data_IF_100907527377
#
_entry.id   IF_100907527377
#
_cell.length_a   1.000
_cell.length_b   1.000
_cell.length_c   1.000
_cell.angle_alpha   90.00
_cell.angle_beta   90.00
_cell.angle_gamma   90.00
#
_symmetry.space_group_name_H-M   'P 1'
#
loop_
_entity.id
_entity.type
_entity.pdbx_description
1 polymer ?
#
# COMPACT_ATOMS: atom_id res chain seq x y z
N UNK A 1 -7.16 -0.07 23.00
CA UNK A 1 -7.31 0.35 21.96
C UNK A 1 -5.90 -0.21 21.00
N UNK A 2 -6.04 -0.67 19.71
CA UNK A 2 -5.18 -0.91 19.00
C UNK A 2 -4.50 -0.28 18.17
N UNK A 3 -3.19 0.03 17.95
CA UNK A 3 -2.27 1.16 17.45
C UNK A 3 -2.77 1.15 16.27
N UNK A 4 -2.78 2.34 15.29
CA UNK A 4 -2.46 2.14 13.84
C UNK A 4 -1.91 1.55 13.51
N UNK A 5 -2.20 0.30 12.34
CA UNK A 5 -1.04 -0.28 11.43
C UNK A 5 -0.52 0.55 10.80
N UNK A 6 -1.09 1.70 10.63
CA UNK A 6 -0.10 2.86 9.51
C UNK A 6 0.84 2.97 10.36
N UNK A 7 1.94 3.26 9.01
CA UNK A 7 3.45 3.39 9.25
C UNK A 7 3.24 5.02 9.07
N UNK A 8 3.27 5.68 10.56
CA UNK A 8 2.59 7.36 10.61
C UNK A 8 3.54 8.56 9.40
N UNK A 9 4.47 8.03 8.98
CA UNK A 9 5.30 8.66 7.97
C UNK A 9 5.53 8.11 6.88
N UNK A 10 4.83 7.10 6.54
CA UNK A 10 4.64 6.19 5.39
C UNK A 10 3.71 6.91 4.17
N UNK A 11 3.26 8.20 4.28
CA UNK A 11 2.35 8.54 3.50
C UNK A 11 2.42 9.70 2.89
N UNK A 12 2.82 10.14 1.47
CA UNK A 12 3.28 11.19 0.79
C UNK A 12 2.59 11.28 -0.07
N UNK A 13 1.97 13.20 0.33
CA UNK A 13 0.44 13.59 -0.47
C UNK A 13 0.39 14.72 -0.92
N UNK A 14 0.80 14.48 -2.63
CA UNK A 14 1.06 15.58 -3.71
C UNK A 14 -0.17 16.54 -3.79
N UNK A 15 0.09 17.90 -3.52
CA UNK A 15 -0.94 18.93 -3.82
C UNK A 15 -0.43 19.88 -5.19
N UNK A 16 -1.44 20.46 -5.80
CA UNK A 16 -0.97 21.15 -6.83
C UNK A 16 -2.05 22.32 -6.64
N UNK A 17 -1.69 23.58 -6.52
CA UNK A 17 -2.79 24.96 -6.50
C UNK A 17 -3.70 24.77 -5.09
N UNK A 18 -2.84 23.54 -3.96
CA UNK A 18 -3.73 23.56 -2.61
C UNK A 18 -5.26 22.24 -3.05
N UNK A 19 -4.77 21.90 -3.78
CA UNK A 19 -5.91 20.99 -3.91
C UNK A 19 -4.81 19.43 -3.83
N UNK A 20 -5.24 18.27 -3.05
CA UNK A 20 -4.52 17.03 -3.28
C UNK A 20 -4.85 16.64 -4.21
N UNK A 21 -3.83 15.91 -5.28
CA UNK A 21 -4.25 15.63 -6.48
C UNK A 21 -3.79 14.15 -6.16
N UNK A 22 -2.79 13.60 -5.51
CA UNK A 22 -2.09 12.24 -5.69
C UNK A 22 -2.06 11.76 -4.11
N UNK A 23 -2.17 10.42 -3.26
CA UNK A 23 -1.61 10.01 -2.47
C UNK A 23 -0.63 8.66 -2.73
N UNK A 24 0.10 8.56 -2.17
CA UNK A 24 1.03 7.27 -1.75
C UNK A 24 0.90 6.77 -0.35
N UNK A 25 0.26 5.51 0.20
CA UNK A 25 0.33 5.11 1.61
C UNK A 25 0.74 3.58 1.68
N UNK A 26 2.14 3.58 2.36
CA UNK A 26 2.63 2.32 3.30
C UNK A 26 1.70 1.93 4.43
N UNK A 27 1.47 0.61 4.26
CA UNK A 27 0.59 0.13 5.71
C UNK A 27 0.67 -1.54 5.79
N UNK A 28 0.01 -1.49 6.70
CA UNK A 28 -0.17 -3.30 6.66
C UNK A 28 -1.43 -3.67 6.91
N UNK A 29 -1.95 -4.94 6.54
CA UNK A 29 -3.30 -4.96 6.77
C UNK A 29 -3.31 -6.16 7.97
N UNK A 30 -4.52 -6.03 8.78
CA UNK A 30 -4.54 -6.20 9.70
C UNK A 30 -6.38 -6.58 10.51
N UNK A 31 -6.77 -7.72 11.10
CA UNK A 31 -7.67 -7.52 11.72
C UNK A 31 -9.12 -6.61 10.47
N UNK A 32 -9.12 -7.05 9.64
CA UNK A 32 -9.92 -6.53 8.99
C UNK A 32 -10.24 -5.03 8.36
N UNK A 33 -8.97 -4.57 8.76
CA UNK A 33 -8.11 -3.10 8.36
C UNK A 33 -7.70 -3.27 7.11
N UNK A 34 -8.29 -3.91 5.60
CA UNK A 34 -7.49 -3.77 4.47
C UNK A 34 -7.27 -2.59 3.75
N UNK A 35 -6.99 -2.38 2.99
CA UNK A 35 -6.08 -0.90 2.15
C UNK A 35 -7.54 -0.08 2.06
N UNK A 36 -8.83 -0.32 1.58
CA UNK A 36 -9.56 -0.27 0.64
C UNK A 36 -10.49 0.86 2.21
N UNK A 37 -9.94 0.37 3.67
CA UNK A 37 -10.19 0.94 4.80
C UNK A 37 -9.52 2.64 5.39
N UNK A 38 -8.42 2.94 4.32
CA UNK A 38 -7.99 3.94 4.53
C UNK A 38 -8.79 5.39 4.38
N UNK A 39 -8.54 6.29 4.72
CA UNK A 39 -8.74 7.67 4.56
C UNK A 39 -8.22 8.20 3.16
N UNK A 40 -7.85 7.62 2.66
CA UNK A 40 -6.84 8.75 1.75
C UNK A 40 -7.55 7.41 -0.42
N UNK A 41 -8.30 6.99 0.26
CA UNK A 41 -8.85 5.99 -0.71
C UNK A 41 -10.15 7.04 -1.51
N UNK A 42 -10.21 6.66 -2.92
CA UNK A 42 -11.03 7.53 -3.94
C UNK A 42 -11.67 6.36 -5.06
N UNK A 43 -12.61 5.77 -4.00
CA UNK A 43 -12.33 4.77 -5.12
C UNK A 43 -13.79 5.15 -6.36
N UNK A 44 -13.11 4.37 -7.48
CA UNK A 44 -14.33 4.77 -8.62
C UNK A 44 -15.00 3.74 -8.91
N UNK A 45 -16.39 3.65 -9.59
CA UNK A 45 -17.18 2.76 -10.06
C UNK A 45 -16.86 1.20 -10.52
N UNK A 46 -15.80 1.53 -11.61
CA UNK A 46 -15.05 0.30 -11.94
C UNK A 46 -14.22 -0.49 -11.34
N UNK A 47 -14.21 -1.38 -10.94
CA UNK A 47 -13.92 -2.21 -10.35
C UNK A 47 -12.95 -3.75 -10.63
N UNK A 48 -11.51 -3.42 -10.98
CA UNK A 48 -10.72 -4.92 -12.10
C UNK A 48 -9.49 -5.27 -11.12
N UNK A 49 -8.75 -6.18 -11.00
CA UNK A 49 -7.75 -7.02 -10.82
C UNK A 49 -5.89 -6.67 -11.76
N UNK A 50 -4.92 -6.92 -10.87
CA UNK A 50 -3.86 -6.72 -11.41
C UNK A 50 -3.07 -7.72 -10.68
N UNK A 51 -1.98 -8.10 -11.65
CA UNK A 51 -0.61 -9.07 -10.82
C UNK A 51 0.55 -8.65 -11.61
N UNK A 52 1.85 -8.90 -10.98
CA UNK A 52 3.18 -8.85 -11.81
C UNK A 52 3.44 -10.14 -11.96
N UNK A 53 4.22 -10.71 -12.68
CA UNK A 53 4.97 -11.59 -13.17
C UNK A 53 6.57 -11.82 -12.28
N UNK A 54 6.39 -13.36 -11.80
CA UNK A 54 7.34 -13.44 -10.12
C UNK A 54 6.96 -12.81 -9.09
N UNK A 55 5.82 -12.10 -8.93
CA UNK A 55 5.29 -11.71 -7.74
C UNK A 55 4.54 -12.28 -7.15
N UNK A 56 4.50 -12.60 -5.90
CA UNK A 56 3.23 -12.96 -5.02
C UNK A 56 2.87 -12.01 -4.50
N UNK A 57 1.90 -11.46 -4.94
CA UNK A 57 0.71 -9.98 -4.79
C UNK A 57 0.05 -9.57 -5.84
N UNK A 58 -1.26 -9.44 -5.03
CA UNK A 58 -2.47 -9.07 -5.71
C UNK A 58 -3.06 -7.49 -5.48
N UNK A 59 -3.56 -6.76 -7.08
CA UNK A 59 -4.19 -5.35 -6.90
C UNK A 59 -5.10 -5.70 -7.07
N UNK A 60 -6.31 -4.72 -6.50
CA UNK A 60 -7.43 -4.54 -6.94
C UNK A 60 -7.19 -2.92 -7.49
N UNK A 61 -7.87 -2.59 -8.45
CA UNK A 61 -8.36 -0.64 -9.29
C UNK A 61 -9.78 -0.59 -8.98
N UNK A 62 -10.14 0.55 -8.26
CA UNK A 62 -11.24 0.93 -8.30
C UNK A 62 -11.14 2.73 -8.89
N UNK A 63 -11.47 2.84 -10.09
CA UNK A 63 -11.29 3.95 -11.30
C UNK A 63 -12.45 4.49 -11.51
N UNK A 64 -12.94 5.65 -11.85
CA UNK A 64 -14.11 6.12 -12.60
C UNK A 64 -13.70 6.43 -13.53
N UNK A 65 -15.06 5.41 -14.53
CA UNK A 65 -15.33 4.99 -16.21
C UNK A 65 -15.67 6.53 -16.95
N UNK A 66 -16.55 7.10 -15.98
CA UNK A 66 -17.75 8.02 -16.13
C UNK A 66 -17.40 9.40 -16.00
N UNK A 67 -17.88 10.28 -16.18
CA UNK A 67 -18.08 11.57 -15.30
C UNK A 67 -16.45 12.26 -15.30
N UNK A 68 -15.76 11.32 -14.38
CA UNK A 68 -14.62 12.11 -13.38
C UNK A 68 -13.76 10.62 -13.52
N UNK A 69 -13.30 10.44 -15.22
CA UNK A 69 -12.37 9.67 -15.57
C UNK A 69 -11.22 9.98 -14.87
N UNK A 70 -10.62 10.82 -14.03
CA UNK A 70 -9.40 11.60 -13.36
C UNK A 70 -9.45 11.33 -11.82
N UNK A 71 -10.56 10.18 -11.42
CA UNK A 71 -10.60 9.59 -9.86
C UNK A 71 -10.51 8.33 -10.10
N UNK A 72 -9.13 7.77 -9.06
CA UNK A 72 -9.39 6.29 -8.84
C UNK A 72 -7.95 5.66 -7.76
N UNK A 73 -8.38 4.56 -7.42
CA UNK A 73 -7.43 3.90 -6.13
C UNK A 73 -7.02 2.67 -6.61
N UNK A 74 -5.76 2.42 -6.39
CA UNK A 74 -5.69 0.90 -6.66
C UNK A 74 -5.02 0.26 -5.01
N UNK A 75 -4.94 -0.45 -4.94
CA UNK A 75 -4.33 -1.32 -3.52
C UNK A 75 -3.86 -2.46 -3.76
N UNK A 76 -2.75 -2.70 -3.62
CA UNK A 76 -2.10 -3.65 -3.86
C UNK A 76 -1.13 -4.49 -2.36
N UNK A 77 -1.12 -5.73 -2.75
CA UNK A 77 -1.04 -6.77 -1.27
C UNK A 77 -0.18 -7.44 -1.51
N UNK A 78 1.00 -7.23 -0.73
CA UNK A 78 2.21 -8.55 -0.97
C UNK A 78 2.57 -9.35 0.41
N UNK A 79 2.05 -10.05 0.60
CA UNK A 79 1.39 -11.20 2.26
C UNK A 79 0.60 -10.27 2.83
N UNK A 80 1.02 -9.85 4.06
CA UNK A 80 0.22 -8.18 5.03
C UNK A 80 0.45 -7.08 4.36
N UNK A 81 1.72 -6.58 3.61
CA UNK A 81 2.46 -5.46 3.34
C UNK A 81 0.98 -5.05 2.11
N UNK A 82 0.92 -3.41 2.40
CA UNK A 82 -0.29 -2.84 1.36
C UNK A 82 0.30 -1.42 0.96
N UNK A 83 0.55 -1.20 -0.50
CA UNK A 83 0.71 -0.09 -0.93
C UNK A 83 -0.76 0.59 -1.70
N UNK A 84 -0.68 2.04 -1.08
CA UNK A 84 -2.61 2.51 -1.82
C UNK A 84 -1.85 3.44 -2.89
N UNK A 85 -2.30 3.72 -3.71
CA UNK A 85 -2.15 4.43 -4.50
C UNK A 85 -3.07 5.28 -5.10
N UNK A 86 -4.14 6.14 -4.76
CA UNK A 86 -5.20 7.00 -5.32
C UNK A 86 -4.99 8.69 -5.80
N UNK A 87 -5.38 9.34 -6.77
CA UNK A 87 -5.71 10.35 -7.47
C UNK A 87 -7.20 10.68 -7.20
N UNK A 88 -7.42 11.95 -6.50
CA UNK A 88 -8.34 12.66 -6.45
C UNK A 88 -8.86 14.06 -7.65
N UNK A 89 -7.93 14.23 -8.49
CA UNK A 89 -7.66 14.45 -9.84
C UNK A 89 -6.83 14.66 -10.23
N UNK A 90 -6.78 13.33 -11.65
CA UNK A 90 -5.55 12.85 -12.28
C UNK A 90 -5.74 14.16 -13.86
N UNK A 91 -6.66 15.58 -14.06
CA UNK A 91 -6.59 16.10 -14.90
C UNK A 91 -5.51 16.32 -15.89
N UNK A 92 -4.26 16.57 -14.93
CA UNK A 92 -2.96 16.78 -15.36
C UNK A 92 -2.06 15.87 -15.96
N UNK A 93 -2.27 14.59 -15.43
CA UNK A 93 -2.04 13.08 -15.99
C UNK A 93 -2.05 12.94 -17.73
N UNK A 94 -1.16 12.36 -18.05
CA UNK A 94 -0.86 11.73 -19.37
C UNK A 94 -1.10 10.41 -19.55
N UNK A 95 -1.95 10.00 -20.41
CA UNK A 95 -2.12 8.38 -20.46
C UNK A 95 -3.14 7.91 -19.40
N UNK A 96 -3.46 6.43 -19.62
CA UNK A 96 -4.48 6.28 -18.53
C UNK A 96 -4.31 6.18 -17.26
N UNK A 97 -5.42 6.78 -16.34
CA UNK A 97 -5.34 6.83 -14.50
C UNK A 97 -4.88 5.38 -14.20
N UNK A 98 -6.01 4.18 -14.98
CA UNK A 98 -5.68 2.62 -14.14
C UNK A 98 -4.01 2.50 -14.77
N UNK A 99 -3.60 2.88 -15.83
CA UNK A 99 -2.36 2.17 -16.43
C UNK A 99 -1.12 2.81 -15.48
N UNK A 100 -1.48 4.11 -15.47
CA UNK A 100 -0.25 4.68 -14.48
C UNK A 100 -0.22 4.21 -13.03
N UNK A 101 -1.25 4.13 -12.29
CA UNK A 101 -1.60 3.55 -11.16
C UNK A 101 -0.86 2.07 -11.31
N UNK A 102 -1.12 1.36 -12.22
CA UNK A 102 -0.47 -0.31 -12.26
C UNK A 102 1.44 -0.19 -12.45
N UNK A 103 1.41 0.70 -13.14
CA UNK A 103 2.56 1.05 -13.82
C UNK A 103 3.63 1.85 -12.29
N UNK A 104 3.19 2.65 -11.51
CA UNK A 104 3.51 3.02 -10.13
C UNK A 104 3.68 1.53 -9.21
N UNK A 105 2.25 1.36 -9.00
CA UNK A 105 2.64 -0.18 -8.13
C UNK A 105 3.90 -0.60 -8.45
N UNK A 106 3.84 -0.81 -10.07
CA UNK A 106 5.26 -1.87 -10.10
C UNK A 106 6.62 -1.32 -9.90
N UNK A 107 6.48 -0.30 -10.42
CA UNK A 107 7.92 0.56 -9.58
C UNK A 107 8.07 -0.16 -8.21
N UNK A 108 7.11 -0.04 -7.48
CA UNK A 108 7.77 0.01 -5.93
C UNK A 108 7.62 -1.15 -5.31
N UNK A 109 7.57 -2.41 -6.00
CA UNK A 109 7.62 -3.81 -5.03
C UNK A 109 9.03 -3.98 -5.06
N UNK A 110 10.20 -3.53 -4.97
CA UNK A 110 11.72 -3.62 -4.31
C UNK A 110 11.08 -2.89 -2.97
N UNK A 111 10.33 -2.14 -2.79
CA UNK A 111 10.43 -1.74 -1.00
C UNK A 111 9.09 -1.88 -0.46
N UNK A 112 8.18 -2.47 -1.08
CA UNK A 112 6.45 -2.92 -0.75
C UNK A 112 7.12 -4.63 -0.45
N UNK A 113 7.27 -5.92 -1.46
CA UNK A 113 7.41 -6.98 -1.77
C UNK A 113 8.93 -7.27 -1.12
N UNK A 114 9.64 -6.74 -1.24
CA UNK A 114 11.19 -6.49 -1.03
C UNK A 114 11.65 -6.27 0.21
N UNK A 115 13.16 -6.42 0.07
CA UNK A 115 13.74 -6.06 1.62
C UNK A 115 14.74 -4.29 1.03
N UNK A 116 14.37 -3.52 -0.32
CA UNK A 116 14.62 -2.88 -0.22
C UNK A 116 13.99 -1.26 0.61
N UNK A 117 15.18 -0.47 0.97
CA UNK A 117 14.23 0.57 1.79
C UNK A 117 13.82 1.59 1.25
N UNK A 118 12.10 2.01 1.87
CA UNK A 118 11.37 2.90 1.04
C UNK A 118 12.44 4.52 0.57
N UNK A 119 12.15 4.88 -0.15
CA UNK A 119 12.55 6.09 -0.66
C UNK A 119 11.91 7.22 0.54
N UNK A 120 12.58 8.41 0.66
CA UNK A 120 12.74 9.53 1.88
C UNK A 120 12.29 8.46 3.27
N UNK A 121 11.97 7.33 3.83
CA UNK A 121 12.10 7.10 4.70
C UNK A 121 13.48 6.16 4.95
N UNK A 122 14.04 5.82 4.24
CA UNK A 122 15.63 5.03 4.71
C UNK A 122 15.72 3.98 5.08
N UNK A 123 13.98 3.03 5.43
CA UNK A 123 13.75 1.95 6.36
C UNK A 123 12.81 1.00 5.61
N UNK A 124 13.12 -0.19 5.36
CA UNK A 124 11.96 -1.20 5.04
C UNK A 124 10.75 -1.25 5.60
N UNK A 125 9.68 -1.84 4.91
CA UNK A 125 8.17 -2.11 5.41
C UNK A 125 8.69 -3.25 7.25
N UNK A 126 9.71 -4.03 6.96
CA UNK A 126 9.65 -4.92 8.04
C UNK A 126 10.07 -4.16 9.21
N UNK A 127 10.91 -3.24 9.29
CA UNK A 127 11.94 -2.62 10.20
C UNK A 127 10.60 -1.33 10.83
N UNK A 128 9.44 -0.77 9.78
CA UNK A 128 8.38 -0.26 10.34
C UNK A 128 7.52 -1.03 10.87
N UNK A 129 7.42 -2.10 10.52
CA UNK A 129 6.66 -3.31 11.31
C UNK A 129 6.05 -3.22 12.66
N UNK A 130 5.11 -2.78 12.89
CA UNK A 130 4.78 -2.75 14.57
C UNK A 130 5.03 -3.83 15.25
N UNK A 131 5.47 -3.97 16.70
CA UNK A 131 5.40 -4.86 17.59
C UNK A 131 4.18 -6.22 17.67
N UNK A 132 3.08 -5.38 17.50
CA UNK A 132 1.60 -6.51 17.58
C UNK A 132 1.79 -7.12 16.36
N UNK A 133 2.13 -6.97 14.92
CA UNK A 133 2.19 -7.47 13.82
C UNK A 133 3.41 -8.29 13.47
N UNK A 134 4.63 -8.29 14.58
CA UNK A 134 5.54 -9.30 14.62
C UNK A 134 5.27 -10.75 15.50
N UNK A 135 5.02 -11.56 14.37
CA UNK A 135 4.87 -13.05 14.66
C UNK A 135 5.75 -12.88 16.20
N UNK A 136 5.35 -13.36 17.51
CA UNK A 136 6.04 -13.64 18.22
C UNK A 136 7.23 -14.57 18.47
N UNK A 137 8.23 -14.63 18.15
CA UNK A 137 9.29 -15.49 17.53
C UNK A 137 8.81 -16.97 19.06
N UNK A 138 8.97 -18.48 18.59
CA UNK A 138 9.02 -19.21 19.68
C UNK A 138 9.97 -19.03 20.46
N UNK A 139 9.75 -18.65 21.78
CA UNK A 139 10.86 -18.40 22.48
C UNK A 139 11.43 -19.44 22.62
N UNK A 140 12.87 -19.49 22.74
CA UNK A 140 13.81 -20.91 22.54
C UNK A 140 13.58 -21.19 24.23
N UNK A 141 12.41 -21.38 24.80
CA UNK A 141 13.05 -21.81 26.54
C UNK A 141 12.24 -23.38 26.22
N UNK A 142 13.35 -24.56 26.14
CA UNK A 142 13.27 -25.77 26.08
C UNK A 142 15.05 -26.57 25.95
N UNK A 143 15.69 -26.19 25.77
CA UNK A 143 17.32 -26.18 26.22
C UNK A 143 17.22 -26.56 27.86
N UNK A 144 16.81 -27.47 28.20
CA UNK A 144 16.96 -27.96 30.10
C UNK A 144 17.88 -29.48 30.11
N UNK A 145 18.47 -29.97 29.66
CA UNK A 145 18.94 -31.37 30.22
C UNK A 145 17.92 -32.32 31.21
N UNK A 146 17.55 -33.38 31.10
CA UNK A 146 17.92 -34.46 32.07
C UNK A 146 18.27 -35.88 31.01
N UNK A 147 19.38 -36.24 31.93
CA UNK A 147 19.96 -37.43 31.95
C UNK A 147 18.97 -38.90 32.44
#
# INVERSE_FOLDING_TARGET
>A
MAASPNIANAVCLVSVDGRRVFVSEFRYAWAGHGGWKSAYVFPGDVTSTFSFDGVDGKGEAKVDAGSRSDVGTTVYTCGDKQLILAVSDGSAMRGGLKANLVNLTQSTLPWLCGSSPIPGLGKTMEEYRPQFLKTPSPSADGAADIS
#
